data_IF_145935839372
#
_entry.id   IF_145935839372
#
_cell.length_a   1.000
_cell.length_b   1.000
_cell.length_c   1.000
_cell.angle_alpha   90.00
_cell.angle_beta   90.00
_cell.angle_gamma   90.00
#
_symmetry.space_group_name_H-M   'P 1'
#
loop_
_entity.id
_entity.type
_entity.pdbx_description
1 polymer ?
#
# COMPACT_ATOMS: atom_id res chain seq x y z
N UNK A 1 -37.11 -3.90 -10.72
CA UNK A 1 -35.71 -4.41 -9.90
C UNK A 1 -35.38 -3.81 -8.71
N UNK A 2 -36.12 -4.40 -7.67
CA UNK A 2 -35.58 -3.23 -6.11
C UNK A 2 -34.05 -3.45 -5.71
N UNK A 3 -33.30 -2.49 -4.99
CA UNK A 3 -31.87 -2.31 -5.14
C UNK A 3 -32.15 -2.43 -3.57
N UNK A 4 -32.50 -3.29 -3.05
CA UNK A 4 -33.22 -3.84 -1.49
C UNK A 4 -31.79 -4.37 -0.84
N UNK A 5 -31.08 -4.87 -1.65
CA UNK A 5 -29.93 -5.96 -1.48
C UNK A 5 -28.82 -5.59 -1.18
N UNK A 6 -28.49 -3.72 -1.55
CA UNK A 6 -27.37 -2.88 -1.02
C UNK A 6 -27.18 -2.48 0.19
N UNK A 7 -26.39 -3.08 0.95
CA UNK A 7 -26.30 -1.92 2.29
C UNK A 7 -25.39 -0.64 2.27
N UNK A 8 -26.03 0.36 2.72
CA UNK A 8 -25.86 1.70 2.88
C UNK A 8 -24.69 1.25 2.65
N UNK A 9 -23.71 2.70 1.66
CA UNK A 9 -22.55 2.51 1.54
C UNK A 9 -20.99 2.88 2.57
N UNK A 10 -21.80 3.95 4.03
CA UNK A 10 -21.15 3.72 4.81
C UNK A 10 -21.19 2.42 6.00
N UNK A 11 -22.34 1.87 6.11
CA UNK A 11 -22.21 -0.02 6.35
C UNK A 11 -21.55 -0.89 6.20
N UNK A 12 -21.35 -0.78 4.49
CA UNK A 12 -20.34 -1.93 3.68
C UNK A 12 -19.17 -1.60 3.87
N UNK A 13 -19.15 -0.23 4.19
CA UNK A 13 -17.13 0.22 4.11
C UNK A 13 -16.87 0.02 6.03
N UNK A 14 -17.69 0.48 6.74
CA UNK A 14 -17.67 -0.18 7.93
C UNK A 14 -17.43 -1.41 8.46
N UNK A 15 -18.22 -2.60 7.89
CA UNK A 15 -18.52 -3.96 7.87
C UNK A 15 -16.78 -4.45 6.97
N UNK A 16 -16.41 -3.67 5.76
CA UNK A 16 -14.87 -3.98 5.36
C UNK A 16 -13.93 -3.22 6.36
N UNK A 17 -13.87 -2.96 7.38
CA UNK A 17 -12.75 -2.14 7.95
C UNK A 17 -12.31 -0.78 7.66
N UNK A 18 -12.66 -0.44 6.64
CA UNK A 18 -12.59 0.71 5.44
C UNK A 18 -12.48 2.05 6.23
N UNK A 19 -13.64 2.09 7.08
CA UNK A 19 -14.15 3.07 7.55
C UNK A 19 -14.65 3.06 9.52
N UNK A 20 -14.22 3.76 10.59
CA UNK A 20 -14.78 3.06 11.52
C UNK A 20 -15.24 4.79 12.36
N UNK A 21 -15.53 4.75 13.05
CA UNK A 21 -16.24 5.90 14.40
C UNK A 21 -14.56 6.50 15.15
N UNK A 22 -14.34 8.14 15.06
CA UNK A 22 -13.28 8.23 15.89
C UNK A 22 -14.27 8.53 17.46
N UNK A 23 -14.03 9.27 18.18
CA UNK A 23 -13.50 9.33 20.07
C UNK A 23 -15.45 10.63 19.65
N UNK A 24 -15.65 11.60 18.43
CA UNK A 24 -16.93 12.22 18.36
C UNK A 24 -17.68 11.62 18.09
N UNK A 25 -18.06 10.09 17.67
CA UNK A 25 -18.61 9.77 17.04
C UNK A 25 -19.08 10.03 15.48
N UNK A 26 -18.00 10.89 15.00
CA UNK A 26 -17.46 10.67 13.16
C UNK A 26 -16.97 9.70 12.52
N UNK A 27 -17.40 9.31 11.15
CA UNK A 27 -17.03 8.38 10.39
C UNK A 27 -15.94 8.73 9.78
N UNK A 28 -14.68 7.92 9.99
CA UNK A 28 -13.34 8.41 9.44
C UNK A 28 -12.55 7.24 8.56
N UNK A 29 -12.03 7.80 7.53
CA UNK A 29 -11.53 6.42 7.07
C UNK A 29 -10.02 5.42 7.68
N UNK A 30 -10.25 4.58 8.29
CA UNK A 30 -9.00 3.54 8.41
C UNK A 30 -7.33 4.04 7.72
N UNK A 31 -6.59 3.47 8.41
CA UNK A 31 -5.37 3.11 7.58
C UNK A 31 -5.80 2.30 6.48
N UNK A 32 -6.48 1.28 6.39
CA UNK A 32 -6.77 0.30 5.36
C UNK A 32 -7.45 1.31 4.53
N UNK A 33 -8.36 2.27 4.87
CA UNK A 33 -9.51 2.67 3.77
C UNK A 33 -8.15 3.84 3.58
N UNK A 34 -7.59 4.34 3.98
CA UNK A 34 -6.50 5.63 3.04
C UNK A 34 -5.70 4.71 2.09
N UNK A 35 -5.35 3.59 2.32
CA UNK A 35 -4.81 2.59 1.55
C UNK A 35 -5.42 2.41 0.25
N UNK A 36 -6.17 1.94 0.28
CA UNK A 36 -7.78 1.41 -0.66
C UNK A 36 -7.96 2.23 -1.72
N UNK A 37 -8.80 3.04 -0.75
CA UNK A 37 -9.68 4.09 -1.52
C UNK A 37 -8.84 5.49 -1.61
N UNK A 38 -8.14 5.67 -1.49
CA UNK A 38 -7.28 7.27 -1.46
C UNK A 38 -6.54 6.32 -2.72
N UNK A 39 -6.42 7.87 -4.21
CA UNK A 39 -5.26 7.98 -4.71
C UNK A 39 -3.83 8.91 -4.36
N UNK A 40 -4.20 8.85 -3.21
CA UNK A 40 -2.71 9.46 -2.48
C UNK A 40 -2.82 9.79 -1.54
N UNK A 41 -2.93 8.38 -1.12
CA UNK A 41 -2.78 7.81 0.58
C UNK A 41 -1.51 8.70 1.41
N UNK A 42 -0.18 8.85 0.50
CA UNK A 42 0.86 9.50 1.17
C UNK A 42 0.42 10.99 1.69
N UNK A 43 -0.50 11.57 1.31
CA UNK A 43 -0.30 12.86 1.82
C UNK A 43 -1.42 13.05 3.22
N UNK A 44 -1.98 11.83 3.43
CA UNK A 44 -2.36 11.67 5.14
C UNK A 44 -1.38 10.48 5.86
N UNK A 45 -0.62 9.71 4.91
CA UNK A 45 0.55 8.51 5.56
C UNK A 45 1.61 8.53 4.69
N UNK A 46 2.29 9.70 5.13
CA UNK A 46 3.79 9.63 4.11
C UNK A 46 4.63 8.73 4.26
N UNK A 47 4.82 7.87 5.14
CA UNK A 47 5.24 6.78 5.18
C UNK A 47 4.97 5.37 5.20
N UNK A 48 3.43 5.45 4.76
CA UNK A 48 3.14 4.02 4.20
C UNK A 48 3.04 3.51 2.43
N UNK A 49 4.92 3.55 2.63
CA UNK A 49 5.14 3.44 1.46
C UNK A 49 5.68 1.89 1.28
N UNK A 50 6.14 1.20 0.18
CA UNK A 50 6.68 0.21 -0.21
C UNK A 50 8.01 0.81 -0.72
N UNK A 51 9.62 0.34 -0.29
CA UNK A 51 10.80 0.66 -0.61
C UNK A 51 11.36 -0.78 -1.53
N UNK A 52 11.74 -0.71 -2.92
CA UNK A 52 12.29 -1.88 -3.34
C UNK A 52 13.32 -1.58 -4.27
N UNK A 53 14.67 -2.25 -3.14
CA UNK A 53 15.92 -2.35 -3.99
C UNK A 53 16.75 -3.48 -4.52
N UNK A 54 16.79 -2.78 -5.99
CA UNK A 54 17.88 -4.01 -6.21
C UNK A 54 19.23 -3.87 -5.93
N UNK A 55 19.79 -5.23 -5.76
CA UNK A 55 21.25 -5.32 -5.71
C UNK A 55 22.25 -6.71 -6.56
N UNK A 56 23.21 -6.39 -7.06
CA UNK A 56 24.08 -6.95 -7.54
C UNK A 56 24.14 -8.51 -6.82
N UNK A 57 24.43 -9.19 -7.50
CA UNK A 57 25.00 -11.21 -7.69
C UNK A 57 23.79 -10.88 -6.52
N UNK A 58 24.14 -12.14 -5.69
CA UNK A 58 23.81 -12.85 -4.35
C UNK A 58 23.29 -12.35 -3.22
N UNK A 59 24.04 -11.25 -2.95
CA UNK A 59 24.05 -10.60 -1.18
C UNK A 59 23.97 -9.08 -1.30
N UNK A 60 23.75 -8.96 0.00
CA UNK A 60 23.43 -7.16 0.01
C UNK A 60 24.83 -6.80 -0.37
N UNK A 61 26.17 -7.12 0.37
CA UNK A 61 27.39 -6.84 0.33
C UNK A 61 27.52 -6.58 -1.09
N UNK A 62 27.39 -7.32 -2.28
CA UNK A 62 28.01 -7.26 -3.65
C UNK A 62 27.63 -5.54 -4.48
N UNK A 63 27.05 -4.93 -3.35
CA UNK A 63 26.60 -3.24 -3.89
C UNK A 63 24.89 -3.41 -4.37
N UNK A 64 24.36 -2.30 -4.19
CA UNK A 64 23.42 -1.51 -4.18
C UNK A 64 23.22 -1.49 -5.89
N UNK A 65 22.56 -1.72 -6.55
CA UNK A 65 22.52 -1.17 -7.76
C UNK A 65 21.09 0.25 -8.23
N UNK A 66 20.46 -0.08 -7.26
CA UNK A 66 18.96 1.13 -7.61
C UNK A 66 18.01 0.74 -6.26
N UNK A 67 17.46 1.71 -5.93
CA UNK A 67 16.71 1.98 -4.72
C UNK A 67 14.99 3.01 -5.02
N UNK A 68 14.03 2.35 -5.09
CA UNK A 68 12.85 2.65 -5.87
C UNK A 68 11.52 2.87 -4.30
N UNK A 69 11.24 3.87 -4.23
CA UNK A 69 10.08 4.88 -3.06
C UNK A 69 8.85 4.38 -3.67
N UNK A 70 8.02 3.33 -3.59
CA UNK A 70 6.81 3.40 -4.26
C UNK A 70 5.67 3.55 -3.75
N UNK A 71 4.39 4.27 -3.96
CA UNK A 71 3.97 5.71 -3.37
C UNK A 71 2.51 5.69 -3.65
N UNK A 72 1.51 6.24 -3.46
CA UNK A 72 -0.06 5.53 -4.57
C UNK A 72 -1.01 4.45 -3.35
N UNK A 73 -2.05 4.02 -4.34
CA UNK A 73 -2.67 3.23 -3.47
C UNK A 73 -1.65 1.44 -3.03
N UNK A 74 -2.31 0.69 -2.22
CA UNK A 74 -2.07 0.04 -1.85
C UNK A 74 -1.65 -1.01 -3.21
N UNK A 75 -2.73 -1.33 -3.66
CA UNK A 75 -2.62 -2.35 -5.34
C UNK A 75 -1.57 -1.94 -6.45
N UNK A 76 -1.29 -0.60 -6.10
CA UNK A 76 0.05 0.21 -7.13
C UNK A 76 1.32 0.06 -6.41
N UNK A 77 1.54 0.13 -5.16
CA UNK A 77 2.30 -0.30 -4.31
C UNK A 77 2.72 -1.91 -4.77
N UNK A 78 1.93 -2.43 -4.33
CA UNK A 78 2.20 -3.94 -4.95
C UNK A 78 2.56 -4.14 -6.31
N UNK A 79 1.87 -4.04 -7.20
CA UNK A 79 2.25 -4.08 -8.78
C UNK A 79 3.32 -4.14 -8.92
N UNK A 80 4.17 -2.60 -8.63
CA UNK A 80 5.11 -1.71 -8.98
C UNK A 80 6.17 -2.75 -8.16
N UNK A 81 6.14 -2.86 -6.91
CA UNK A 81 6.78 -3.97 -6.22
C UNK A 81 7.39 -5.32 -6.71
N UNK A 82 6.42 -5.97 -7.26
CA UNK A 82 6.51 -7.44 -8.10
C UNK A 82 7.19 -7.20 -9.06
N UNK A 83 6.38 -6.04 -9.95
CA UNK A 83 7.54 -5.69 -11.45
C UNK A 83 8.95 -5.43 -11.21
N UNK A 84 9.34 -4.90 -10.31
CA UNK A 84 10.32 -4.85 -10.18
C UNK A 84 11.15 -5.94 -9.48
N UNK A 85 10.22 -7.08 -8.70
CA UNK A 85 11.19 -8.64 -8.61
C UNK A 85 11.21 -9.34 -9.92
N UNK A 86 11.48 -9.33 -11.32
CA UNK A 86 12.09 -9.77 -12.15
C UNK A 86 13.62 -9.43 -12.45
N UNK A 87 14.61 -10.10 -11.76
CA UNK A 87 15.69 -9.63 -11.75
C UNK A 87 16.46 -10.16 -13.44
N UNK A 88 17.54 -9.70 -13.89
CA UNK A 88 17.86 -10.20 -15.07
C UNK A 88 19.14 -11.43 -14.43
N UNK A 89 19.78 -12.06 -14.96
CA UNK A 89 20.37 -12.93 -14.49
C UNK A 89 21.24 -13.53 -13.47
N UNK A 90 21.60 -12.13 -12.45
CA UNK A 90 22.70 -12.03 -11.59
C UNK A 90 22.33 -10.72 -10.60
N UNK A 91 21.10 -10.38 -10.63
CA UNK A 91 20.59 -9.72 -9.81
C UNK A 91 19.35 -10.23 -8.39
N UNK A 92 19.16 -9.50 -7.53
CA UNK A 92 18.43 -9.81 -6.46
C UNK A 92 17.26 -8.65 -5.66
N UNK A 93 16.78 -8.53 -5.55
CA UNK A 93 15.40 -7.57 -5.38
C UNK A 93 14.76 -7.61 -4.24
N UNK A 94 14.66 -6.75 -2.98
CA UNK A 94 14.26 -6.80 -1.52
C UNK A 94 12.96 -6.02 -1.49
N UNK A 95 12.41 -6.36 -0.81
CA UNK A 95 10.93 -5.64 -0.87
C UNK A 95 10.87 -5.39 0.97
N UNK A 96 10.49 -4.37 1.40
CA UNK A 96 10.38 -3.52 2.26
C UNK A 96 8.98 -2.65 2.42
N UNK A 97 8.13 -2.64 3.44
CA UNK A 97 7.40 -2.20 3.79
C UNK A 97 7.24 -1.06 4.77
N UNK A 98 7.20 0.20 4.62
CA UNK A 98 7.64 1.22 6.02
C UNK A 98 6.09 1.55 6.76
N UNK A 99 5.95 1.44 7.89
CA UNK A 99 5.03 1.79 8.66
C UNK A 99 4.62 3.25 8.71
N UNK A 100 3.46 3.41 8.48
CA UNK A 100 2.89 4.59 9.07
C UNK A 100 3.37 4.96 10.84
N UNK A 101 3.93 6.06 10.83
CA UNK A 101 4.15 6.41 12.17
C UNK A 101 2.63 6.49 12.91
#
# INVERSE_FOLDING_TARGET
MSAEGRAEPETALEKMGLVGRDEHDTVRATVAGLLFCSHTPEEWLPNACITATHYRGTDRASGQLDTQTITGPLNRQIAEAVGLQRPGPHGFATVQRRSPV
#
